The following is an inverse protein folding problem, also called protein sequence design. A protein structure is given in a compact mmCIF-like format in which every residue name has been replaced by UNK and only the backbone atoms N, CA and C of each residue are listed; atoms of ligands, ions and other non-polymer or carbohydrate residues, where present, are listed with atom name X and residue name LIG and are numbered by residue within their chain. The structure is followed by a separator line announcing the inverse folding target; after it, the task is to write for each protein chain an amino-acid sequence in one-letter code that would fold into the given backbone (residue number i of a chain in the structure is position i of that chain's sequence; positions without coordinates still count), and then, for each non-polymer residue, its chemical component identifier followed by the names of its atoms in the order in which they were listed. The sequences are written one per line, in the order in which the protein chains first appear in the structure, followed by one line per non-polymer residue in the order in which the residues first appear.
data_IF_839229724315
#
_entry.id   IF_839229724315
#
_cell.length_a   1.000
_cell.length_b   1.000
_cell.length_c   1.000
_cell.angle_alpha   90.00
_cell.angle_beta   90.00
_cell.angle_gamma   90.00
#
_symmetry.space_group_name_H-M   'P 1'
#
loop_
_entity.id
_entity.type
_entity.pdbx_description
1 polymer ?
#
# COMPACT_ATOMS: atom_id res chain seq x y z
N UNK A 1 -4.12 4.69 17.07
CA UNK A 1 -5.17 3.63 16.18
C UNK A 1 -5.16 2.33 17.21
N UNK A 2 -6.57 1.93 17.37
CA UNK A 2 -6.82 0.81 17.95
C UNK A 2 -5.88 -0.43 17.52
N UNK A 3 -4.93 -1.19 18.69
CA UNK A 3 -4.31 -2.61 18.61
C UNK A 3 -4.92 -3.49 18.43
N UNK A 4 -4.75 -5.03 17.82
CA UNK A 4 -5.53 -6.20 18.21
C UNK A 4 -4.55 -7.24 18.14
N UNK A 5 -4.29 -7.74 19.38
CA UNK A 5 -3.61 -9.25 18.77
C UNK A 5 -3.91 -10.37 19.11
N UNK A 6 -4.05 -11.22 18.00
CA UNK A 6 -4.83 -12.25 17.77
C UNK A 6 -4.06 -13.56 18.32
N UNK A 7 -4.84 -14.18 19.43
CA UNK A 7 -3.74 -15.53 20.32
C UNK A 7 -4.68 -16.57 19.56
N UNK A 8 -4.05 -17.58 19.67
CA UNK A 8 -4.36 -18.79 18.86
C UNK A 8 -4.36 -19.43 17.58
N UNK A 9 -3.91 -18.39 16.95
CA UNK A 9 -4.18 -18.71 15.62
C UNK A 9 -3.44 -20.05 14.87
N UNK A 10 -4.13 -20.81 14.20
CA UNK A 10 -3.56 -22.18 13.71
C UNK A 10 -2.83 -21.92 12.86
N UNK A 11 -1.39 -22.65 12.88
CA UNK A 11 -0.41 -22.62 12.12
C UNK A 11 -0.90 -22.44 10.45
N UNK A 12 -1.61 -23.38 9.92
CA UNK A 12 -2.18 -23.95 8.70
C UNK A 12 -2.70 -22.34 7.99
N UNK A 13 -3.72 -21.44 9.05
CA UNK A 13 -4.07 -20.08 9.05
C UNK A 13 -3.34 -19.18 8.58
N UNK A 14 -2.20 -19.27 9.57
CA UNK A 14 -1.13 -18.34 9.21
C UNK A 14 -0.66 -18.40 7.98
N UNK A 15 -0.12 -19.85 7.77
CA UNK A 15 0.78 -20.01 6.22
C UNK A 15 -0.44 -19.89 5.41
N UNK A 16 -1.75 -19.61 5.53
CA UNK A 16 -2.18 -19.81 4.27
C UNK A 16 -2.49 -17.72 4.25
N UNK A 17 -2.46 -17.33 5.32
CA UNK A 17 -2.81 -15.85 5.34
C UNK A 17 -1.47 -15.03 4.38
N UNK A 18 -0.29 -16.07 4.91
CA UNK A 18 1.24 -15.22 4.38
C UNK A 18 1.14 -15.36 2.70
N UNK A 19 0.89 -16.70 2.36
CA UNK A 19 0.55 -17.32 0.70
C UNK A 19 -0.31 -15.75 0.29
N UNK A 20 -1.48 -15.78 0.41
CA UNK A 20 -2.41 -14.66 0.51
C UNK A 20 -1.52 -13.12 -0.02
N UNK A 21 -0.76 -12.88 1.31
CA UNK A 21 -0.53 -11.72 1.66
C UNK A 21 0.73 -11.45 0.46
N UNK A 22 1.50 -12.35 -0.10
CA UNK A 22 2.55 -12.73 -0.96
C UNK A 22 1.78 -12.74 -2.75
N UNK A 23 1.00 -13.41 -2.50
CA UNK A 23 0.15 -13.06 -4.04
C UNK A 23 -0.54 -11.46 -3.96
N UNK A 24 -1.41 -11.04 -3.37
CA UNK A 24 -1.46 -9.48 -3.13
C UNK A 24 -0.35 -8.66 -3.08
N UNK A 25 0.59 -8.85 -2.93
CA UNK A 25 2.07 -7.78 -3.06
C UNK A 25 1.49 -6.60 -1.86
N UNK A 26 0.82 -7.85 -0.08
CA UNK A 26 0.57 -6.54 0.43
C UNK A 26 1.53 -7.52 1.83
N UNK A 27 1.78 -6.78 3.01
CA UNK A 27 2.10 -6.88 4.30
C UNK A 27 0.99 -8.20 5.03
N UNK A 28 1.15 -9.25 5.69
CA UNK A 28 0.34 -10.31 5.82
C UNK A 28 -0.75 -9.31 7.33
N UNK A 29 -0.13 -8.58 8.04
CA UNK A 29 -1.04 -7.20 8.87
C UNK A 29 -2.32 -6.84 7.83
N UNK A 30 -1.71 -6.26 6.69
CA UNK A 30 -2.59 -5.31 5.51
C UNK A 30 -3.77 -6.08 4.91
N UNK A 31 -2.80 -7.85 4.74
CA UNK A 31 -3.97 -8.56 4.51
C UNK A 31 -5.16 -9.19 5.37
N UNK A 32 -4.94 -9.22 6.35
CA UNK A 32 -5.73 -9.78 7.66
C UNK A 32 -6.67 -8.49 7.77
N UNK A 33 -5.89 -7.17 7.51
CA UNK A 33 -7.30 -6.08 7.36
C UNK A 33 -8.32 -6.14 6.49
N UNK A 34 -7.24 -6.58 4.98
CA UNK A 34 -8.65 -6.42 4.20
C UNK A 34 -9.28 -7.58 4.23
N UNK A 35 -9.06 -9.04 4.72
CA UNK A 35 -10.08 -10.01 4.58
C UNK A 35 -11.11 -9.78 5.79
N UNK A 36 -10.62 -8.92 7.09
CA UNK A 36 -11.86 -8.54 8.07
C UNK A 36 -12.94 -7.61 7.25
N UNK A 37 -12.42 -6.68 6.88
CA UNK A 37 -13.79 -5.38 6.26
C UNK A 37 -14.18 -5.94 4.86
N UNK A 38 -13.62 -7.04 4.02
CA UNK A 38 -14.54 -7.86 2.98
C UNK A 38 -15.74 -8.55 3.77
N UNK A 39 -14.65 -9.07 4.23
CA UNK A 39 -16.32 -10.23 5.14
C UNK A 39 -17.35 -9.35 6.12
N UNK A 40 -16.61 -8.59 6.85
CA UNK A 40 -17.54 -7.67 7.15
C UNK A 40 -18.79 -7.29 6.16
N UNK A 41 -18.19 -6.28 5.55
CA UNK A 41 -19.16 -5.96 4.42
C UNK A 41 -20.13 -6.73 3.62
N UNK A 42 -19.69 -7.77 3.77
CA UNK A 42 -20.76 -9.02 2.47
C UNK A 42 -21.70 -9.52 3.74
N UNK A 43 -21.48 -9.42 5.06
CA UNK A 43 -22.49 -9.67 6.11
C UNK A 43 -23.35 -8.92 6.53
N UNK A 44 -23.26 -7.56 5.65
CA UNK A 44 -24.23 -6.25 5.48
C UNK A 44 -23.82 -5.28 6.88
N UNK A 45 -22.77 -5.30 7.63
CA UNK A 45 -21.89 -4.60 8.83
C UNK A 45 -21.21 -3.58 7.66
N UNK A 46 -21.31 -2.51 8.54
CA UNK A 46 -20.88 -1.23 7.95
C UNK A 46 -19.40 -1.36 8.54
N UNK A 47 -18.61 -1.45 7.74
CA UNK A 47 -16.48 -1.07 8.24
C UNK A 47 -16.54 -0.30 6.55
N UNK A 48 -16.30 0.83 6.97
CA UNK A 48 -16.08 1.95 5.40
C UNK A 48 -14.72 2.31 6.22
N UNK A 49 -13.53 0.91 6.10
CA UNK A 49 -11.93 1.57 5.79
C UNK A 49 -12.33 1.35 4.53
N UNK A 50 -11.54 2.67 3.92
CA UNK A 50 -11.48 2.46 2.66
C UNK A 50 -10.01 1.73 2.52
N UNK A 51 -10.03 0.78 2.10
CA UNK A 51 -9.16 -0.15 1.32
C UNK A 51 -8.86 0.98 -0.11
N UNK A 52 -7.71 1.52 -0.06
CA UNK A 52 -7.37 2.89 -0.56
C UNK A 52 -8.20 2.74 -2.10
N UNK A 53 -8.88 3.38 -2.32
CA UNK A 53 -9.98 3.54 -3.51
C UNK A 53 -8.83 3.47 -4.77
N UNK A 54 -7.99 2.77 -4.76
CA UNK A 54 -7.04 2.23 -6.22
C UNK A 54 -7.54 3.38 -7.88
N UNK A 55 -8.71 2.88 -7.90
CA UNK A 55 -9.26 3.33 -8.65
C UNK A 55 -9.36 5.32 -8.60
N UNK A 56 -9.57 6.21 -6.87
CA UNK A 56 -9.51 7.19 -6.77
C UNK A 56 -7.81 7.96 -6.48
N UNK A 57 -6.93 7.08 -6.51
CA UNK A 57 -5.80 7.19 -6.31
C UNK A 57 -4.95 6.90 -7.70
N UNK A 58 -5.45 6.51 -8.81
CA UNK A 58 -5.57 6.09 -9.93
C UNK A 58 -6.12 7.35 -10.98
N UNK A 59 -6.60 7.77 -10.63
CA UNK A 59 -7.33 9.19 -10.73
C UNK A 59 -6.97 10.18 -10.53
N UNK A 60 -5.70 10.31 -9.13
CA UNK A 60 -5.19 11.58 -8.73
C UNK A 60 -3.53 11.43 -9.59
N UNK A 61 -3.11 9.85 -10.27
CA UNK A 61 -1.82 10.06 -11.09
C UNK A 61 -2.18 10.46 -12.00
N UNK A 62 -3.34 10.56 -12.34
CA UNK A 62 -3.64 10.93 -14.20
C UNK A 62 -3.60 12.03 -14.09
N UNK A 63 -4.62 12.88 -12.66
CA UNK A 63 -4.44 14.22 -12.74
C UNK A 63 -3.45 14.96 -12.90
N UNK A 64 -2.13 14.12 -12.20
CA UNK A 64 -1.23 14.98 -12.19
C UNK A 64 0.19 14.50 -13.04
N UNK A 65 -0.33 13.44 -13.87
CA UNK A 65 0.54 12.86 -14.93
C UNK A 65 0.34 14.07 -16.27
N UNK A 66 1.80 14.76 -16.37
CA UNK A 66 2.36 15.84 -17.33
C UNK A 66 2.20 17.14 -17.19
N UNK A 67 1.80 17.49 -15.43
CA UNK A 67 1.58 18.46 -15.68
C UNK A 67 2.82 18.87 -14.66
N UNK A 68 3.94 18.34 -14.56
CA UNK A 68 4.97 19.51 -14.16
C UNK A 68 5.74 19.82 -15.26
N UNK A 69 5.77 21.42 -15.24
CA UNK A 69 6.28 22.27 -16.19
C UNK A 69 8.07 22.46 -15.06
N UNK A 70 8.67 22.41 -15.67
CA UNK A 70 9.55 22.99 -15.64
C UNK A 70 11.14 23.72 -16.16
N UNK A 71 11.29 24.83 -15.98
CA UNK A 71 11.93 25.75 -16.16
C UNK A 71 13.60 25.41 -16.53
N UNK A 72 13.86 24.83 -15.93
CA UNK A 72 15.28 23.98 -16.43
C UNK A 72 15.25 22.74 -17.49
N UNK A 73 16.62 22.83 -17.95
CA UNK A 73 16.64 21.78 -19.37
C UNK A 73 16.44 20.47 -18.69
N UNK A 74 16.00 19.65 -19.22
CA UNK A 74 15.83 17.98 -18.71
C UNK A 74 17.32 17.24 -18.34
N UNK A 75 18.07 17.91 -18.83
CA UNK A 75 19.31 17.11 -17.94
C UNK A 75 19.92 17.97 -16.71
N UNK A 76 19.73 19.12 -16.62
CA UNK A 76 19.77 19.85 -15.20
C UNK A 76 18.29 19.63 -14.31
N UNK A 77 17.76 19.22 -14.72
CA UNK A 77 16.79 19.18 -13.86
C UNK A 77 16.89 17.36 -13.00
N UNK A 78 17.02 16.56 -13.92
CA UNK A 78 17.55 15.39 -13.61
C UNK A 78 18.79 15.05 -12.36
N UNK A 79 19.53 16.25 -12.81
CA UNK A 79 21.01 16.27 -11.44
C UNK A 79 20.18 17.14 -10.35
N UNK A 80 19.65 17.79 -10.48
CA UNK A 80 19.11 18.71 -8.99
C UNK A 80 18.37 17.27 -8.40
N UNK A 81 17.03 16.43 -8.89
CA UNK A 81 16.45 15.79 -8.49
C UNK A 81 17.41 14.53 -7.63
N UNK A 82 18.21 14.22 -8.77
CA UNK A 82 19.33 13.10 -7.65
C UNK A 82 19.96 13.70 -6.73
N UNK A 83 20.85 14.93 -6.69
CA UNK A 83 21.62 15.22 -5.93
C UNK A 83 20.50 15.68 -4.12
N UNK A 84 19.48 16.08 -4.59
CA UNK A 84 18.80 15.79 -3.16
C UNK A 84 17.86 14.64 -2.59
N UNK A 85 18.33 13.53 -3.34
CA UNK A 85 18.21 12.34 -2.69
C UNK A 85 18.48 11.79 -1.99
N UNK A 86 18.08 11.56 -0.73
CA UNK A 86 18.80 10.87 0.72
C UNK A 86 18.98 9.37 0.15
N UNK A 87 20.22 8.84 0.52
CA UNK A 87 20.31 7.25 0.42
C UNK A 87 19.47 6.19 0.84
N UNK A 88 18.30 6.72 1.20
CA UNK A 88 17.40 5.51 1.47
C UNK A 88 17.63 4.34 2.86
N UNK A 89 16.84 3.89 3.19
CA UNK A 89 17.07 2.69 4.25
C UNK A 89 17.56 1.39 3.68
N UNK A 90 19.25 0.81 4.65
CA UNK A 90 19.35 -0.67 3.93
C UNK A 90 18.32 -1.51 4.06
N UNK A 91 18.50 -2.19 2.67
CA UNK A 91 17.50 -3.23 2.73
C UNK A 91 17.87 -4.85 1.78
N UNK A 92 18.26 -5.46 2.73
CA UNK A 92 18.68 -6.86 2.35
C UNK A 92 17.72 -7.70 1.05
N UNK A 93 17.50 -7.86 -0.06
CA UNK A 93 17.15 -8.48 -0.43
C UNK A 93 17.20 -9.78 -1.10
#
# INVERSE_FOLDING_TARGET
MASLTLKNMPDDLLEALRRAAVTDRRSVTQEIIYLCDTALRERGGRPGVRVSDSAARLAAWRELAGKWESDLDPAAEAESIVSQRTAGRDVNL
#
